data_IF_658547725776
#
_entry.id   IF_658547725776
#
_cell.length_a   1.000
_cell.length_b   1.000
_cell.length_c   1.000
_cell.angle_alpha   90.00
_cell.angle_beta   90.00
_cell.angle_gamma   90.00
#
_symmetry.space_group_name_H-M   'P 1'
#
loop_
_entity.id
_entity.type
_entity.pdbx_description
1 polymer ?
#
# COMPACT_ATOMS: atom_id res chain seq x y z
N UNK A 1 10.54 29.80 19.30
CA UNK A 1 10.12 28.47 19.20
C UNK A 1 9.02 27.82 17.96
N UNK A 2 8.00 28.17 18.42
CA UNK A 2 6.38 28.39 17.89
C UNK A 2 6.78 28.91 16.61
N UNK A 3 7.31 29.70 16.03
CA UNK A 3 7.63 30.47 14.55
C UNK A 3 8.25 29.29 13.69
N UNK A 4 9.62 28.42 14.54
CA UNK A 4 10.19 27.37 14.00
C UNK A 4 9.76 26.12 13.75
N UNK A 5 8.96 25.89 14.56
CA UNK A 5 7.55 24.54 14.68
C UNK A 5 6.94 24.85 13.88
N UNK A 6 6.15 25.81 13.31
CA UNK A 6 5.71 25.98 12.16
C UNK A 6 6.01 25.70 10.80
N UNK A 7 7.08 27.06 10.81
CA UNK A 7 8.02 26.56 9.63
C UNK A 7 9.03 25.22 9.21
N UNK A 8 9.22 24.21 10.11
CA UNK A 8 9.47 23.05 9.94
C UNK A 8 7.98 22.16 9.67
N UNK A 9 7.01 22.48 9.66
CA UNK A 9 5.99 21.39 9.42
C UNK A 9 5.90 20.76 8.04
N UNK A 10 6.24 21.14 7.25
CA UNK A 10 6.47 20.97 5.82
C UNK A 10 7.46 19.73 5.69
N UNK A 11 9.29 19.76 6.74
CA UNK A 11 10.04 19.41 6.31
C UNK A 11 10.01 17.71 7.20
N UNK A 12 10.60 16.55 6.66
CA UNK A 12 11.00 15.06 6.53
C UNK A 12 11.75 15.61 8.01
N UNK A 13 11.55 14.58 8.99
CA UNK A 13 13.02 14.36 9.82
C UNK A 13 13.97 13.44 9.13
N UNK A 14 15.56 13.99 9.20
CA UNK A 14 16.70 12.60 8.35
C UNK A 14 16.21 11.59 8.80
N UNK A 15 16.06 10.98 10.18
CA UNK A 15 16.37 9.95 10.94
C UNK A 15 15.05 8.95 9.86
N UNK A 16 13.70 9.86 9.58
CA UNK A 16 12.83 9.06 9.15
C UNK A 16 13.10 9.04 7.60
N UNK A 17 13.19 9.75 6.50
CA UNK A 17 14.42 10.02 5.22
C UNK A 17 15.64 8.71 5.13
N UNK A 18 16.63 8.48 6.24
CA UNK A 18 17.30 7.84 6.27
C UNK A 18 16.50 5.95 6.36
N UNK A 19 15.63 5.84 7.07
CA UNK A 19 14.75 4.91 7.31
C UNK A 19 13.91 3.93 5.44
N UNK A 20 13.73 5.38 5.27
CA UNK A 20 12.77 5.08 4.19
C UNK A 20 13.83 4.58 2.80
N UNK A 21 15.15 5.30 2.97
CA UNK A 21 15.95 5.33 1.81
C UNK A 21 16.65 3.72 2.03
N UNK A 22 17.22 3.07 3.43
CA UNK A 22 17.29 1.76 3.76
C UNK A 22 16.32 0.49 3.09
N UNK A 23 14.89 1.15 3.62
CA UNK A 23 13.65 0.06 2.89
C UNK A 23 14.00 -0.12 1.35
N UNK A 24 14.30 1.28 0.78
CA UNK A 24 14.57 1.04 -0.80
C UNK A 24 15.73 0.79 -1.12
N UNK A 25 16.68 0.55 -0.26
CA UNK A 25 18.07 -0.54 -1.22
C UNK A 25 17.99 -1.61 -0.51
N UNK A 26 17.05 -1.95 0.80
CA UNK A 26 17.21 -3.58 0.96
C UNK A 26 15.85 -4.49 0.14
N UNK A 27 15.01 -3.27 -0.32
CA UNK A 27 13.94 -4.01 -1.45
C UNK A 27 14.04 -3.90 -2.29
N UNK A 28 15.20 -3.38 -2.98
CA UNK A 28 15.78 -3.57 -4.39
C UNK A 28 16.08 -4.72 -5.63
N UNK A 29 16.27 -5.90 -5.10
CA UNK A 29 15.90 -6.84 -5.57
C UNK A 29 14.81 -7.81 -5.20
N UNK A 30 14.23 -7.39 -4.77
CA UNK A 30 12.78 -8.19 -4.71
C UNK A 30 12.04 -8.13 -5.69
N UNK A 31 11.30 -9.00 -6.55
CA UNK A 31 10.80 -8.41 -7.86
C UNK A 31 9.35 -7.67 -7.38
N UNK A 32 8.55 -7.21 -8.15
CA UNK A 32 7.93 -6.24 -7.76
C UNK A 32 7.52 -4.71 -6.72
N UNK A 33 9.09 -4.68 -6.06
CA UNK A 33 9.12 -3.40 -5.56
C UNK A 33 9.96 -2.20 -6.88
N UNK A 34 10.16 -1.26 -6.44
CA UNK A 34 10.76 -0.31 -7.28
C UNK A 34 12.34 -0.34 -6.98
N UNK A 35 12.74 -0.08 -8.38
CA UNK A 35 14.81 0.00 -7.93
C UNK A 35 14.95 1.27 -7.83
N UNK A 36 15.77 1.14 -6.63
CA UNK A 36 16.03 2.14 -6.16
C UNK A 36 17.68 2.22 -7.16
N UNK A 37 17.70 3.80 -7.35
CA UNK A 37 18.90 4.20 -8.28
C UNK A 37 20.03 4.67 -7.71
N UNK A 38 19.51 5.90 -7.08
CA UNK A 38 20.32 7.08 -6.49
C UNK A 38 19.82 7.72 -5.32
N UNK A 39 20.56 8.51 -4.00
CA UNK A 39 20.33 9.47 -3.33
C UNK A 39 21.25 10.75 -3.78
N UNK A 40 20.75 11.59 -4.01
CA UNK A 40 21.59 13.05 -3.67
C UNK A 40 21.28 13.90 -2.78
N UNK A 41 21.73 14.50 -1.77
CA UNK A 41 21.11 15.42 -1.29
C UNK A 41 21.92 16.68 -1.79
N UNK A 42 21.25 17.76 -2.03
CA UNK A 42 21.34 18.91 -2.37
C UNK A 42 21.00 20.22 -1.23
N UNK A 43 21.37 21.19 -1.46
CA UNK A 43 21.31 22.65 -0.49
C UNK A 43 20.74 23.58 -1.53
N UNK A 44 19.58 24.56 -1.31
CA UNK A 44 19.29 25.68 -1.72
C UNK A 44 17.69 25.38 -2.29
N UNK A 45 17.14 26.56 -3.13
CA UNK A 45 15.56 26.79 -3.71
C UNK A 45 15.45 25.89 -4.88
N UNK A 46 14.17 25.76 -4.84
CA UNK A 46 14.00 24.33 -6.33
C UNK A 46 14.33 25.36 -7.68
N UNK A 47 15.39 24.46 -8.71
CA UNK A 47 15.66 25.63 -9.90
C UNK A 47 14.75 25.83 -10.60
N UNK A 48 14.81 26.68 -11.84
CA UNK A 48 14.36 27.32 -12.12
C UNK A 48 13.54 26.46 -13.34
N UNK A 49 13.88 25.10 -13.91
CA UNK A 49 13.33 23.80 -14.27
C UNK A 49 12.43 23.21 -13.58
N UNK A 50 12.47 22.80 -12.25
CA UNK A 50 11.76 22.62 -11.27
C UNK A 50 10.45 23.39 -10.89
N UNK A 51 10.31 24.78 -11.05
CA UNK A 51 9.76 25.64 -10.78
C UNK A 51 8.68 26.08 -12.08
N UNK A 52 9.21 25.60 -13.52
CA UNK A 52 8.32 25.94 -14.79
C UNK A 52 7.70 24.42 -14.21
N UNK A 53 8.12 23.12 -14.25
CA UNK A 53 7.28 21.88 -13.89
C UNK A 53 6.20 21.80 -13.03
N UNK A 54 6.83 22.10 -12.42
CA UNK A 54 5.61 23.05 -11.14
C UNK A 54 4.15 23.57 -11.35
N UNK A 55 4.29 25.01 -12.16
CA UNK A 55 3.87 25.53 -12.62
C UNK A 55 3.13 24.99 -13.87
N UNK A 56 3.35 24.33 -14.70
CA UNK A 56 3.15 23.40 -16.26
C UNK A 56 1.90 22.29 -15.06
N UNK A 57 2.36 21.77 -13.97
CA UNK A 57 1.38 20.75 -13.38
C UNK A 57 0.50 21.44 -12.86
N UNK A 58 0.19 22.73 -12.04
CA UNK A 58 -1.06 23.29 -11.50
C UNK A 58 -1.80 23.63 -12.49
N UNK A 59 -1.10 23.97 -13.56
CA UNK A 59 -2.14 24.90 -14.33
C UNK A 59 -3.15 23.61 -15.26
N UNK A 60 -2.36 22.54 -15.31
CA UNK A 60 -3.53 21.45 -15.85
C UNK A 60 -4.33 20.58 -15.15
N UNK A 61 -4.15 21.10 -13.65
CA UNK A 61 -5.49 20.61 -12.85
C UNK A 61 -6.29 21.61 -12.76
N UNK A 62 -7.44 20.61 -11.82
CA UNK A 62 -8.94 21.56 -12.27
C UNK A 62 -8.25 21.99 -10.56
N UNK A 63 -9.65 22.91 -10.20
CA UNK A 63 -9.83 23.97 -8.95
C UNK A 63 -9.69 23.03 -8.31
N UNK A 64 -8.99 23.49 -7.12
CA UNK A 64 -9.08 22.68 -5.91
C UNK A 64 -8.36 21.64 -5.56
N UNK A 65 -7.61 21.00 -6.44
CA UNK A 65 -6.35 19.66 -7.00
C UNK A 65 -5.38 19.72 -7.12
N UNK A 66 -4.71 21.65 -6.90
CA UNK A 66 -3.17 22.19 -7.10
C UNK A 66 -2.49 21.06 -6.02
N UNK A 67 -1.09 21.99 -6.05
CA UNK A 67 -0.11 21.30 -5.06
C UNK A 67 -0.88 22.09 -3.77
N UNK A 68 -0.41 21.36 -2.94
CA UNK A 68 -0.46 21.52 -1.24
C UNK A 68 1.27 22.30 -0.88
N UNK A 69 1.86 21.61 -1.88
CA UNK A 69 3.22 22.65 -1.16
C UNK A 69 3.10 24.18 -1.58
N UNK A 70 3.71 24.76 -0.82
CA UNK A 70 3.67 26.45 -1.49
C UNK A 70 4.86 26.16 -2.68
N UNK A 71 4.73 27.32 -3.63
CA UNK A 71 4.80 27.68 -5.03
C UNK A 71 6.64 28.04 -4.76
N UNK A 72 7.59 26.88 -5.02
CA UNK A 72 8.87 26.89 -5.00
C UNK A 72 9.50 27.66 -5.95
N UNK A 73 8.81 28.71 -6.58
CA UNK A 73 9.23 29.67 -7.00
C UNK A 73 9.64 31.44 -6.21
N UNK A 74 8.76 31.52 -5.41
CA UNK A 74 8.94 32.36 -4.32
C UNK A 74 9.64 32.37 -2.96
N UNK A 75 10.50 33.12 -3.12
CA UNK A 75 11.80 33.25 -1.98
C UNK A 75 11.09 32.98 -0.32
N UNK A 76 9.61 33.25 0.08
CA UNK A 76 9.15 33.01 1.22
C UNK A 76 8.78 31.71 1.55
N UNK A 77 8.69 30.78 0.27
CA UNK A 77 8.59 29.50 0.35
C UNK A 77 9.73 28.30 0.96
N UNK A 78 11.08 28.40 0.45
CA UNK A 78 12.59 27.83 0.71
C UNK A 78 13.27 29.21 0.48
N UNK A 79 14.33 28.58 1.90
CA UNK A 79 15.18 29.62 2.23
C UNK A 79 16.59 28.79 1.43
N UNK A 80 17.63 29.85 1.04
CA UNK A 80 19.06 29.28 -0.01
C UNK A 80 19.31 27.76 1.04
N UNK A 81 19.46 27.88 2.57
CA UNK A 81 20.08 26.94 2.95
C UNK A 81 19.25 25.59 3.03
N UNK A 82 18.22 25.55 2.79
CA UNK A 82 17.10 24.51 2.61
C UNK A 82 17.34 23.12 2.13
N UNK A 83 17.74 22.06 2.80
CA UNK A 83 18.75 20.89 2.46
C UNK A 83 16.75 20.03 2.05
N UNK A 84 17.75 19.30 0.45
CA UNK A 84 16.62 18.55 -0.09
C UNK A 84 17.95 16.93 -0.06
N UNK A 85 16.50 15.75 0.28
CA UNK A 85 16.91 14.90 -0.29
C UNK A 85 16.48 13.80 -1.59
N UNK A 86 17.10 13.50 -2.78
CA UNK A 86 16.33 13.63 -4.36
C UNK A 86 16.60 12.10 -4.67
N UNK A 87 15.88 11.54 -4.55
CA UNK A 87 15.77 9.97 -4.85
C UNK A 87 15.21 9.51 -5.84
N UNK A 88 16.08 9.15 -6.86
CA UNK A 88 16.18 8.67 -8.11
C UNK A 88 15.61 7.26 -8.14
N UNK A 89 14.50 6.65 -8.78
CA UNK A 89 13.64 5.54 -8.66
C UNK A 89 13.56 5.25 -10.08
N UNK A 90 13.49 3.80 -10.13
CA UNK A 90 12.69 3.38 -12.00
C UNK A 90 11.40 3.86 -11.74
N UNK A 91 11.05 4.47 -12.81
CA UNK A 91 9.55 4.43 -13.83
C UNK A 91 8.54 3.52 -13.26
N UNK A 92 7.55 3.47 -12.26
CA UNK A 92 7.23 2.12 -11.83
C UNK A 92 5.75 2.21 -12.27
N UNK A 93 5.06 3.08 -12.99
CA UNK A 93 4.17 3.44 -14.12
C UNK A 93 2.81 4.20 -13.41
N UNK A 94 1.92 3.82 -13.95
CA UNK A 94 0.47 4.24 -13.39
C UNK A 94 -0.22 3.88 -12.05
N UNK A 95 -0.32 4.75 -10.75
CA UNK A 95 -1.02 3.82 -9.63
C UNK A 95 -2.48 3.44 -10.07
N UNK A 96 -2.36 2.89 -9.66
CA UNK A 96 -4.44 1.80 -9.44
C UNK A 96 -5.12 2.82 -9.14
N UNK A 97 -4.81 3.88 -8.54
CA UNK A 97 -5.95 4.63 -8.08
C UNK A 97 -6.14 5.60 -9.43
N UNK A 98 -5.05 6.24 -10.19
CA UNK A 98 -5.44 6.95 -11.55
C UNK A 98 -6.17 5.90 -12.70
N UNK A 99 -5.35 4.85 -12.70
CA UNK A 99 -5.88 3.79 -13.44
C UNK A 99 -8.09 3.56 -13.78
N UNK A 100 -7.48 3.40 -12.42
CA UNK A 100 -9.58 3.57 -11.93
C UNK A 100 -10.01 4.56 -12.75
N UNK A 101 -9.79 5.68 -12.17
CA UNK A 101 -10.66 6.87 -12.15
C UNK A 101 -10.94 7.26 -13.73
N UNK A 102 -9.63 6.75 -14.56
CA UNK A 102 -9.41 6.42 -16.29
C UNK A 102 -10.39 5.32 -16.68
N UNK A 103 -10.93 4.59 -15.99
CA UNK A 103 -12.10 3.61 -16.53
C UNK A 103 -11.10 2.28 -16.75
N UNK A 104 -10.37 1.90 -16.37
CA UNK A 104 -9.54 0.72 -16.66
C UNK A 104 -9.58 -0.18 -14.91
N UNK A 105 -9.11 -1.22 -15.01
CA UNK A 105 -9.08 -2.31 -14.27
C UNK A 105 -10.48 -2.72 -13.79
N UNK A 106 -11.38 -2.73 -14.65
CA UNK A 106 -12.72 -3.20 -14.78
C UNK A 106 -13.02 -4.71 -14.94
N UNK A 107 -11.63 -5.43 -15.67
CA UNK A 107 -11.94 -6.87 -16.25
C UNK A 107 -11.62 -7.48 -14.66
N UNK A 108 -12.38 -8.65 -14.89
CA UNK A 108 -11.77 -9.99 -13.91
C UNK A 108 -10.03 -10.08 -14.26
N UNK A 109 -9.84 -10.27 -15.11
CA UNK A 109 -8.66 -10.46 -15.97
C UNK A 109 -7.07 -9.76 -15.07
N UNK A 110 -7.52 -8.43 -15.50
CA UNK A 110 -6.89 -7.21 -14.66
C UNK A 110 -7.17 -7.72 -13.32
N UNK A 111 -7.79 -7.33 -12.71
CA UNK A 111 -8.01 -7.15 -11.17
C UNK A 111 -7.50 -8.67 -10.39
N UNK A 112 -7.50 -9.45 -10.87
CA UNK A 112 -6.81 -10.82 -11.04
C UNK A 112 -5.15 -10.88 -10.84
N UNK A 113 -4.51 -10.20 -12.56
CA UNK A 113 -3.26 -10.10 -12.41
C UNK A 113 -2.54 -8.95 -11.17
N UNK A 114 -3.35 -7.87 -11.46
CA UNK A 114 -3.24 -6.72 -10.33
C UNK A 114 -3.02 -7.25 -8.34
N UNK A 115 -4.26 -8.20 -7.98
CA UNK A 115 -3.96 -8.20 -7.06
C UNK A 115 -3.19 -9.37 -6.48
N UNK A 116 -3.26 -10.62 -6.87
CA UNK A 116 -1.82 -11.72 -6.90
C UNK A 116 -0.81 -10.86 -7.40
N UNK A 117 -0.52 -10.11 -8.28
CA UNK A 117 1.11 -9.59 -8.43
C UNK A 117 1.64 -9.23 -7.02
N UNK A 118 0.85 -7.95 -6.51
CA UNK A 118 0.58 -7.36 -5.25
C UNK A 118 1.24 -8.19 -4.51
N UNK A 119 0.58 -9.45 -3.85
CA UNK A 119 0.29 -10.17 -3.07
C UNK A 119 1.55 -10.97 -3.31
N UNK A 120 2.02 -11.52 -4.09
CA UNK A 120 3.54 -12.27 -4.77
C UNK A 120 4.08 -11.30 -4.49
N UNK A 121 4.19 -10.30 -5.09
CA UNK A 121 5.64 -9.18 -4.25
C UNK A 121 5.80 -9.10 -2.79
N UNK A 122 4.53 -8.96 -2.30
CA UNK A 122 4.90 -8.71 -0.63
C UNK A 122 5.22 -9.95 0.40
N UNK A 123 4.48 -11.30 -0.33
CA UNK A 123 4.51 -12.27 0.07
C UNK A 123 6.42 -12.81 0.21
N UNK A 124 7.04 -12.26 -0.98
CA UNK A 124 8.83 -12.38 -1.20
C UNK A 124 9.29 -11.79 0.19
N UNK A 125 9.04 -10.25 -0.19
CA UNK A 125 9.50 -9.38 1.10
C UNK A 125 9.49 -9.79 2.42
N UNK A 126 8.04 -10.33 2.56
CA UNK A 126 7.44 -11.32 4.16
C UNK A 126 8.78 -12.14 4.00
N UNK A 127 9.14 -12.67 2.88
CA UNK A 127 10.33 -14.30 3.41
C UNK A 127 11.32 -13.38 3.81
N UNK A 128 11.87 -12.63 2.98
CA UNK A 128 13.05 -12.25 2.54
C UNK A 128 13.61 -10.84 3.83
N UNK A 129 12.87 -10.10 4.09
CA UNK A 129 13.18 -9.23 5.51
C UNK A 129 12.22 -8.71 6.23
N UNK A 130 10.94 -9.76 6.64
CA UNK A 130 9.55 -9.64 7.56
C UNK A 130 9.47 -7.89 7.30
N UNK A 131 9.19 -8.05 5.29
CA UNK A 131 8.43 -6.67 5.33
C UNK A 131 7.20 -6.42 5.38
N UNK A 132 6.96 -5.53 6.16
CA UNK A 132 5.35 -4.70 5.85
C UNK A 132 5.44 -3.62 5.71
N UNK A 133 4.29 -3.19 4.70
CA UNK A 133 4.27 -2.09 3.49
C UNK A 133 3.57 -0.90 4.95
N UNK A 134 2.39 -1.12 5.39
CA UNK A 134 1.58 -0.30 6.85
C UNK A 134 1.06 0.80 5.87
N UNK A 135 1.06 0.99 4.15
CA UNK A 135 0.37 2.03 3.60
C UNK A 135 0.26 1.52 2.58
N UNK A 136 -0.90 0.42 1.52
CA UNK A 136 -0.62 -0.31 0.67
C UNK A 136 -2.12 0.02 -0.10
N UNK A 137 -2.37 1.75 -0.15
CA UNK A 137 -3.28 2.23 -0.79
C UNK A 137 -2.86 1.40 -2.25
N UNK A 138 -4.39 2.22 -2.60
CA UNK A 138 -4.37 2.18 -4.33
C UNK A 138 -3.26 2.89 -5.13
N UNK A 139 -2.62 4.11 -4.34
CA UNK A 139 -2.07 5.27 -5.17
C UNK A 139 -0.38 4.50 -4.92
N UNK A 140 -0.15 3.52 -3.92
CA UNK A 140 1.03 3.00 -3.72
C UNK A 140 1.39 1.78 -4.61
N UNK A 141 0.56 1.27 -5.20
CA UNK A 141 0.47 0.27 -6.55
C UNK A 141 0.83 0.89 -7.68
N UNK A 142 1.63 1.46 -8.40
CA UNK A 142 1.88 0.86 -9.87
C UNK A 142 1.51 -0.10 -10.54
N UNK A 143 1.96 0.36 -11.70
CA UNK A 143 0.79 -1.06 -12.53
C UNK A 143 1.56 -0.15 -14.06
N UNK A 144 2.38 -1.27 -14.78
CA UNK A 144 2.55 -0.85 -16.14
C UNK A 144 1.99 -2.06 -16.80
N UNK A 145 2.39 -1.61 -18.44
CA UNK A 145 2.08 -2.61 -19.37
C UNK A 145 3.40 -3.43 -19.70
N UNK A 146 3.73 -4.76 -19.88
CA UNK A 146 4.65 -5.22 -20.73
C UNK A 146 4.03 -5.31 -22.16
N UNK A 147 3.07 -5.16 -22.59
CA UNK A 147 2.77 -5.40 -24.12
C UNK A 147 3.07 -4.45 -25.09
N UNK A 148 3.04 -4.09 -26.58
CA UNK A 148 3.74 -3.42 -27.22
C UNK A 148 3.62 -2.17 -27.11
N UNK A 149 3.61 -0.98 -26.99
CA UNK A 149 2.85 0.20 -26.92
C UNK A 149 2.93 0.52 -25.07
N UNK A 150 3.18 -0.20 -24.23
CA UNK A 150 2.83 -0.05 -22.80
C UNK A 150 1.28 0.82 -22.13
N UNK A 151 0.52 0.70 -23.01
CA UNK A 151 -0.97 1.30 -22.43
C UNK A 151 -1.12 0.98 -21.57
N UNK A 152 -1.75 0.98 -20.38
CA UNK A 152 -2.39 0.13 -19.49
C UNK A 152 -3.77 0.21 -19.54
N UNK A 153 -4.20 0.96 -20.34
CA UNK A 153 -5.81 0.77 -20.63
C UNK A 153 -6.67 0.10 -21.51
N UNK A 154 -4.94 -0.51 -22.52
CA UNK A 154 -5.73 -1.59 -23.73
C UNK A 154 -5.63 -2.92 -22.59
N UNK A 155 -7.06 -3.72 -22.37
CA UNK A 155 -6.92 -4.69 -22.35
C UNK A 155 -7.00 -6.13 -23.07
N UNK A 156 -5.66 -6.36 -23.41
CA UNK A 156 -5.56 -7.30 -23.80
C UNK A 156 -5.44 -9.01 -23.25
N UNK A 157 -6.43 -10.08 -23.45
CA UNK A 157 -5.79 -11.28 -22.50
C UNK A 157 -5.65 -12.86 -23.28
N UNK A 158 -4.33 -12.49 -22.59
CA UNK A 158 -3.62 -13.93 -23.62
C UNK A 158 -3.56 -15.17 -23.19
N UNK A 159 -3.82 -16.34 -23.84
CA UNK A 159 -3.85 -17.83 -23.28
C UNK A 159 -4.99 -18.11 -22.14
N UNK A 160 -6.34 -17.16 -22.12
CA UNK A 160 -7.56 -17.29 -20.66
C UNK A 160 -7.24 -18.78 -20.36
N UNK A 161 -7.64 -19.44 -21.50
CA UNK A 161 -7.60 -21.06 -20.91
C UNK A 161 -6.27 -21.86 -20.02
N UNK A 162 -5.19 -21.28 -20.44
CA UNK A 162 -3.83 -22.06 -20.48
C UNK A 162 -3.03 -21.60 -19.36
N UNK A 163 -3.70 -20.11 -19.02
CA UNK A 163 -2.27 -19.44 -17.77
C UNK A 163 -3.42 -19.64 -16.99
N UNK A 164 -2.54 -19.35 -15.62
CA UNK A 164 -3.72 -18.91 -14.07
C UNK A 164 -3.19 -17.55 -13.54
N UNK A 165 -1.88 -17.21 -14.63
CA UNK A 165 -1.69 -15.38 -14.10
C UNK A 165 -1.34 -14.99 -15.30
N UNK A 166 -0.90 -13.63 -15.13
CA UNK A 166 -0.43 -13.44 -16.40
C UNK A 166 -1.02 -12.99 -17.46
N UNK A 167 -2.75 -12.59 -17.16
CA UNK A 167 -3.31 -12.88 -18.65
C UNK A 167 -3.25 -11.54 -19.30
N UNK A 168 -3.16 -10.80 -18.32
CA UNK A 168 -3.24 -8.95 -19.39
C UNK A 168 -1.70 -8.80 -19.54
N UNK A 169 -0.44 -9.13 -19.29
CA UNK A 169 0.59 -8.64 -19.46
C UNK A 169 0.90 -7.14 -18.19
N UNK A 170 -0.04 -6.84 -17.82
CA UNK A 170 0.22 -5.96 -16.59
C UNK A 170 0.78 -6.35 -15.39
N UNK A 171 2.00 -5.80 -14.77
CA UNK A 171 2.73 -6.04 -13.99
C UNK A 171 2.89 -4.79 -13.27
N UNK A 172 2.81 -4.77 -12.22
CA UNK A 172 2.68 -4.09 -10.69
C UNK A 172 3.72 -4.08 -9.70
N UNK A 173 4.03 -2.67 -9.60
CA UNK A 173 5.41 -2.50 -8.77
C UNK A 173 4.65 -2.12 -7.25
N UNK A 174 4.93 -2.00 -6.04
CA UNK A 174 4.75 -1.78 -4.90
C UNK A 174 5.97 -0.72 -4.70
N UNK A 175 5.01 0.66 -3.84
CA UNK A 175 6.08 1.83 -3.87
C UNK A 175 5.41 2.72 -2.41
N UNK A 176 6.29 3.51 -2.28
CA UNK A 176 6.45 4.57 -0.97
C UNK A 176 6.44 3.66 0.52
N UNK A 177 7.44 3.59 0.60
CA UNK A 177 8.21 2.96 2.18
C UNK A 177 8.58 3.66 2.82
N UNK A 178 7.43 5.00 3.13
CA UNK A 178 7.45 5.98 4.28
C UNK A 178 6.94 5.35 5.49
N UNK A 179 5.98 4.59 5.29
CA UNK A 179 5.57 4.46 7.03
C UNK A 179 6.06 2.70 7.27
N UNK A 180 6.84 2.22 6.36
CA UNK A 180 6.95 0.87 6.13
C UNK A 180 8.06 0.28 7.12
N UNK A 181 8.59 -0.92 7.30
CA UNK A 181 8.62 -1.69 8.08
C UNK A 181 9.77 -2.93 7.42
N UNK A 182 11.05 -3.08 7.71
CA UNK A 182 11.79 -4.28 7.68
C UNK A 182 13.15 -4.75 8.18
N UNK A 183 13.27 -6.29 8.52
CA UNK A 183 15.08 -6.23 8.60
C UNK A 183 16.22 -5.89 7.54
N UNK A 184 16.92 -4.94 8.14
CA UNK A 184 17.85 -4.41 6.73
C UNK A 184 18.94 -5.59 7.10
N UNK A 185 18.90 -6.33 5.53
CA UNK A 185 19.69 -7.59 5.47
C UNK A 185 21.28 -6.89 5.25
N UNK A 186 22.08 -7.51 6.03
CA UNK A 186 23.83 -6.75 5.39
C UNK A 186 23.85 -6.88 4.13
N UNK A 187 24.02 -6.04 3.12
CA UNK A 187 24.77 -6.49 1.64
C UNK A 187 26.24 -6.43 1.92
N UNK A 188 26.15 -8.08 1.82
CA UNK A 188 27.72 -8.73 1.74
C UNK A 188 28.29 -7.64 0.84
N UNK A 189 29.79 -6.81 1.66
CA UNK A 189 30.51 -6.18 0.93
C UNK A 189 31.09 -7.09 -0.11
N UNK A 190 31.02 -6.35 -1.14
CA UNK A 190 32.20 -6.82 -2.46
C UNK A 190 33.35 -6.22 -1.84
N UNK A 191 34.27 -6.94 -0.84
CA UNK A 191 35.30 -7.29 -0.45
C UNK A 191 36.30 -6.61 -1.79
N UNK A 192 36.88 -5.25 -2.29
CA UNK A 192 37.99 -4.69 -2.74
C UNK A 192 38.76 -6.12 -2.58
N UNK A 193 39.31 -6.76 -3.60
CA UNK A 193 40.57 -7.73 -3.80
C UNK A 193 41.93 -7.07 -3.43
N UNK A 194 42.20 -7.27 -1.88
CA UNK A 194 43.24 -6.77 -1.43
C UNK A 194 43.53 -8.21 -0.67
N UNK A 195 44.81 -8.68 -1.37
CA UNK A 195 45.16 -10.37 0.02
C UNK A 195 45.85 -9.94 1.27
N UNK A 196 45.31 -10.49 1.92
CA UNK A 196 45.95 -10.00 3.34
C UNK A 196 45.79 -11.23 4.12
N UNK A 197 46.36 -12.51 4.12
CA UNK A 197 46.27 -13.94 4.41
C UNK A 197 46.67 -13.61 6.09
N UNK A 198 45.37 -13.80 6.79
CA UNK A 198 45.39 -14.54 8.10
C UNK A 198 44.22 -15.64 8.39
N UNK A 199 45.12 -16.60 8.71
CA UNK A 199 44.25 -17.67 9.63
C UNK A 199 44.52 -17.87 10.53
N UNK A 200 42.84 -17.57 11.34
CA UNK A 200 42.65 -17.88 12.74
C UNK A 200 41.22 -18.02 12.50
N UNK A 201 41.08 -19.62 13.25
CA UNK A 201 40.04 -20.91 13.35
C UNK A 201 39.66 -20.20 14.96
N UNK A 202 38.12 -19.16 14.65
CA UNK A 202 37.47 -18.70 16.21
C UNK A 202 36.45 -19.62 16.30
N UNK A 203 35.88 -20.43 16.93
CA UNK A 203 34.74 -20.89 17.00
C UNK A 203 33.36 -19.72 17.23
N UNK A 204 32.41 -20.45 16.87
CA UNK A 204 31.18 -20.29 16.82
C UNK A 204 30.38 -20.07 18.33
N UNK A 205 30.79 -19.44 18.91
CA UNK A 205 29.87 -19.08 20.11
C UNK A 205 30.24 -17.78 21.06
N UNK A 206 29.16 -16.65 21.35
CA UNK A 206 29.06 -16.06 22.39
C UNK A 206 30.20 -14.74 21.96
N UNK A 207 29.03 -13.61 21.52
CA UNK A 207 29.31 -11.98 21.96
C UNK A 207 27.66 -11.47 21.09
N UNK A 208 27.04 -11.21 22.20
CA UNK A 208 25.83 -10.03 21.79
C UNK A 208 24.60 -10.50 20.76
N UNK A 209 23.55 -10.85 21.16
CA UNK A 209 22.53 -10.67 20.21
C UNK A 209 22.73 -9.18 19.55
N UNK A 210 23.07 -9.03 17.99
CA UNK A 210 22.94 -8.41 17.62
C UNK A 210 21.35 -7.50 17.61
N UNK A 211 21.43 -7.04 18.08
CA UNK A 211 20.07 -5.94 17.18
C UNK A 211 19.52 -6.15 16.25
N UNK A 212 18.77 -6.71 15.88
CA UNK A 212 18.89 -6.63 14.57
C UNK A 212 18.51 -5.12 13.44
N UNK A 213 19.09 -4.93 12.74
CA UNK A 213 19.08 -3.70 12.55
C UNK A 213 17.64 -3.78 11.89
N UNK A 214 16.81 -2.62 12.39
CA UNK A 214 15.26 -2.65 11.47
C UNK A 214 15.03 -1.14 11.11
N UNK A 215 14.70 -1.32 9.79
CA UNK A 215 14.52 0.14 9.38
C UNK A 215 12.77 0.05 9.39
N UNK A 216 12.15 1.64 10.23
CA UNK A 216 10.72 1.71 10.09
C UNK A 216 10.80 3.02 10.66
N UNK A 217 9.03 3.24 10.81
CA UNK A 217 8.89 4.63 11.35
C UNK A 217 7.94 4.15 12.50
N UNK A 218 7.99 5.07 13.20
CA UNK A 218 7.42 4.90 14.45
C UNK A 218 5.85 5.93 14.08
N UNK A 219 4.43 4.90 14.48
CA UNK A 219 3.39 5.40 13.80
C UNK A 219 2.60 6.05 14.66
N UNK A 220 3.21 5.97 16.13
CA UNK A 220 3.12 6.18 17.65
C UNK A 220 3.31 8.15 17.32
N UNK A 221 4.06 8.72 16.45
CA UNK A 221 4.41 9.89 16.32
C UNK A 221 3.67 10.83 15.37
N UNK A 222 2.58 9.92 15.14
CA UNK A 222 0.98 10.19 13.91
C UNK A 222 -0.24 9.84 14.61
N UNK A 223 -0.77 10.44 15.92
CA UNK A 223 -2.34 9.83 15.86
C UNK A 223 -3.40 10.11 15.36
N UNK A 224 -3.17 11.15 14.05
CA UNK A 224 -4.24 11.50 13.40
C UNK A 224 -4.30 10.40 11.94
N UNK A 225 -3.61 9.32 11.65
CA UNK A 225 -3.63 8.73 10.85
C UNK A 225 -4.39 7.53 11.76
N UNK A 226 -4.83 7.27 12.93
CA UNK A 226 -5.72 6.28 13.53
C UNK A 226 -7.05 7.13 13.66
N UNK A 227 -7.11 8.18 13.50
CA UNK A 227 -7.88 9.19 14.27
C UNK A 227 -8.88 9.64 12.88
N UNK A 228 -9.10 9.53 11.55
CA UNK A 228 -9.15 10.06 10.40
C UNK A 228 -10.65 9.67 10.39
N UNK A 229 -11.76 9.96 9.70
CA UNK A 229 -13.09 9.24 9.02
C UNK A 229 -13.46 8.61 8.19
N UNK A 230 -13.31 6.92 8.56
CA UNK A 230 -13.66 5.97 7.46
C UNK A 230 -14.77 6.35 7.16
N UNK A 231 -15.47 7.11 7.27
CA UNK A 231 -16.98 7.93 6.23
C UNK A 231 -16.25 8.53 5.06
N UNK A 232 -15.28 9.12 5.32
CA UNK A 232 -14.48 10.15 3.92
C UNK A 232 -13.92 9.31 2.79
N UNK A 233 -13.21 8.40 3.80
CA UNK A 233 -11.86 7.59 3.45
C UNK A 233 -12.01 6.23 4.20
N UNK A 234 -12.64 5.30 3.48
CA UNK A 234 -12.19 3.80 4.04
C UNK A 234 -10.62 3.49 4.70
N UNK A 235 -9.43 4.03 4.06
CA UNK A 235 -8.29 4.08 4.08
C UNK A 235 -8.11 4.18 6.04
N UNK A 236 -8.94 4.70 6.37
CA UNK A 236 -8.84 5.17 7.82
C UNK A 236 -9.27 4.05 8.73
N UNK A 237 -10.28 3.12 8.26
CA UNK A 237 -10.59 2.20 8.75
C UNK A 237 -9.64 1.07 8.64
N UNK A 238 -8.82 1.43 7.83
CA UNK A 238 -7.58 -0.09 7.62
C UNK A 238 -6.40 0.16 8.30
N UNK A 239 -6.42 1.88 8.61
CA UNK A 239 -5.53 2.10 9.31
C UNK A 239 -5.38 1.22 10.90
N UNK A 240 -6.97 1.78 11.39
CA UNK A 240 -7.47 0.87 12.89
C UNK A 240 -7.27 -0.36 12.92
N UNK A 241 -7.77 -1.16 11.41
CA UNK A 241 -7.33 -2.73 12.03
C UNK A 241 -5.56 -2.95 12.20
N UNK A 242 -4.93 -2.39 11.27
CA UNK A 242 -3.45 -2.51 11.02
C UNK A 242 -3.30 -2.57 12.68
N UNK A 243 -3.63 -1.41 13.24
CA UNK A 243 -3.59 -1.33 15.00
C UNK A 243 -3.73 -2.48 15.78
N UNK A 244 -5.12 -2.42 15.30
CA UNK A 244 -5.51 -3.86 16.33
C UNK A 244 -4.68 -5.30 15.78
N UNK A 245 -4.06 -5.02 14.47
CA UNK A 245 -3.56 -6.22 14.23
C UNK A 245 -2.13 -6.29 15.02
N UNK A 246 -1.51 -4.94 14.86
CA UNK A 246 0.05 -5.11 15.48
C UNK A 246 0.26 -4.89 17.30
N UNK A 247 -1.17 -4.57 17.94
CA UNK A 247 -1.00 -4.30 19.42
C UNK A 247 -1.66 -5.87 19.66
N UNK A 248 -2.52 -6.70 19.49
CA UNK A 248 -3.43 -7.56 19.64
C UNK A 248 -3.55 -8.66 19.13
N UNK A 249 -2.42 -9.08 17.61
CA UNK A 249 -2.99 -9.63 16.53
C UNK A 249 -4.47 -10.06 16.58
N UNK A 250 -5.33 -9.12 16.33
CA UNK A 250 -6.81 -9.24 16.25
C UNK A 250 -7.37 -7.61 15.27
N UNK A 251 -7.42 -7.77 14.76
CA UNK A 251 -7.71 -6.23 13.47
C UNK A 251 -8.70 -5.53 14.13
N UNK A 252 -9.55 -6.22 14.64
CA UNK A 252 -11.17 -5.62 15.07
C UNK A 252 -10.99 -5.29 16.62
N UNK A 253 -9.16 -5.67 17.00
CA UNK A 253 -9.73 -5.26 18.54
C UNK A 253 -8.94 -3.91 18.45
N UNK A 254 -9.33 -2.53 19.27
CA UNK A 254 -8.84 -1.45 19.87
C UNK A 254 -7.95 -1.56 21.36
N UNK A 255 -7.57 -0.16 21.97
CA UNK A 255 -7.51 -0.06 22.96
C UNK A 255 -8.80 -0.03 23.69
N UNK A 256 -8.66 -0.57 24.99
CA UNK A 256 -10.51 0.28 25.93
C UNK A 256 -10.01 1.38 26.17
N UNK A 257 -10.86 2.19 25.69
CA UNK A 257 -11.20 3.65 25.91
C UNK A 257 -11.70 3.41 27.61
N UNK A 258 -10.75 3.74 28.26
CA UNK A 258 -11.43 3.72 29.54
C UNK A 258 -12.86 4.46 30.13
N UNK A 259 -13.80 4.09 30.22
CA UNK A 259 -15.02 3.66 30.79
C UNK A 259 -15.49 5.35 30.44
N UNK A 260 -16.52 5.85 29.79
CA UNK A 260 -16.67 7.39 30.03
C UNK A 260 -16.72 7.87 31.45
N UNK A 261 -16.25 8.11 32.45
CA UNK A 261 -16.76 9.12 33.69
C UNK A 261 -18.63 9.21 33.60
N UNK A 262 -19.61 8.31 33.97
CA UNK A 262 -20.72 8.41 33.97
C UNK A 262 -20.60 9.78 34.84
N UNK A 263 -21.12 11.07 33.59
CA UNK A 263 -21.88 12.40 34.34
C UNK A 263 -22.57 12.11 34.55
N UNK A 264 -24.06 12.81 35.61
CA UNK A 264 -24.81 12.79 35.95
C UNK A 264 -26.32 13.10 34.69
N UNK A 265 -27.33 12.49 35.06
CA UNK A 265 -28.05 12.47 33.38
C UNK A 265 -28.68 13.82 33.59
N UNK A 266 -28.26 14.60 32.43
CA UNK A 266 -29.56 15.71 31.47
C UNK A 266 -30.42 14.43 30.86
N UNK A 267 -31.78 15.05 30.99
CA UNK A 267 -32.82 14.76 30.62
C UNK A 267 -33.53 14.49 29.29
N UNK A 268 -33.94 13.23 29.27
CA UNK A 268 -33.69 12.88 27.34
C UNK A 268 -35.38 13.81 26.46
N UNK A 269 -34.53 14.14 24.87
CA UNK A 269 -36.04 14.40 24.27
C UNK A 269 -35.65 13.24 23.31
N UNK A 270 -36.53 12.46 22.85
CA UNK A 270 -37.51 11.65 21.95
C UNK A 270 -36.66 12.10 20.27
N UNK A 271 -36.35 10.99 20.03
CA UNK A 271 -36.16 10.59 18.47
C UNK A 271 -37.92 10.16 18.26
N UNK A 272 -37.86 10.24 16.50
CA UNK A 272 -38.48 9.06 15.96
C UNK A 272 -37.88 8.43 15.32
N UNK A 273 -37.55 7.12 14.79
CA UNK A 273 -37.19 6.02 14.08
C UNK A 273 -37.77 6.01 12.49
N UNK A 274 -36.58 5.59 11.97
CA UNK A 274 -36.81 5.44 10.46
C UNK A 274 -35.93 5.06 9.49
N UNK A 275 -36.29 3.93 9.16
CA UNK A 275 -35.10 3.16 7.87
C UNK A 275 -35.04 4.12 6.62
N UNK A 276 -33.78 3.97 6.11
CA UNK A 276 -33.93 3.90 4.55
C UNK A 276 -32.57 4.12 3.97
N UNK A 277 -32.02 2.97 2.51
CA UNK A 277 -31.11 2.90 1.87
C UNK A 277 -30.07 3.92 1.88
N UNK A 278 -28.97 3.52 1.64
CA UNK A 278 -27.42 3.71 0.86
C UNK A 278 -28.18 4.29 -0.40
N UNK A 279 -27.82 5.78 -0.50
CA UNK A 279 -27.94 6.33 -2.16
C UNK A 279 -26.82 6.73 -2.22
N UNK A 280 -25.97 7.22 -3.10
CA UNK A 280 -24.84 7.85 -3.30
C UNK A 280 -25.16 8.44 -4.66
N UNK A 281 -25.08 9.65 -4.53
CA UNK A 281 -24.88 10.72 -6.02
C UNK A 281 -23.58 11.84 -5.53
N UNK A 282 -23.17 11.92 -6.54
CA UNK A 282 -22.22 12.56 -6.66
C UNK A 282 -20.97 13.99 -5.51
N UNK A 283 -20.30 13.90 -5.45
CA UNK A 283 -18.83 14.68 -6.12
C UNK A 283 -17.54 14.69 -4.86
N UNK A 284 -16.69 14.30 -5.00
CA UNK A 284 -15.20 14.18 -4.43
C UNK A 284 -14.82 15.18 -4.30
N UNK A 285 -14.44 15.82 -3.08
CA UNK A 285 -13.23 16.54 -2.78
C UNK A 285 -11.82 16.07 -2.79
N UNK A 286 -10.66 17.21 -3.04
CA UNK A 286 -9.70 16.57 -2.81
C UNK A 286 -9.08 15.72 -2.00
N UNK A 287 -8.23 14.62 -2.86
CA UNK A 287 -7.72 13.42 -2.09
C UNK A 287 -6.36 14.10 -1.20
N UNK A 288 -6.04 13.32 0.15
CA UNK A 288 -5.00 13.64 1.03
C UNK A 288 -4.14 12.49 1.03
N UNK A 289 -2.95 12.72 0.46
CA UNK A 289 -1.78 11.69 1.74
C UNK A 289 -2.24 12.31 3.14
N UNK A 290 -2.13 11.24 4.24
CA UNK A 290 -2.15 11.70 5.66
C UNK A 290 -0.71 12.16 5.84
N UNK A 291 -0.42 13.28 5.58
CA UNK A 291 0.65 14.23 6.13
C UNK A 291 -0.12 15.68 6.53
N UNK A 292 -0.26 15.34 7.91
CA UNK A 292 -0.24 16.31 8.70
C UNK A 292 -1.09 17.70 8.73
N UNK A 293 -2.51 17.82 8.81
CA UNK A 293 -2.68 18.79 10.00
C UNK A 293 -4.55 19.17 9.97
N UNK A 294 -4.87 18.59 11.01
CA UNK A 294 -5.65 19.67 12.06
C UNK A 294 -5.48 19.80 13.46
N UNK A 295 -4.86 21.16 13.51
CA UNK A 295 -4.50 21.22 15.07
C UNK A 295 -6.08 20.43 16.19
N UNK A 296 -5.04 19.62 17.20
CA UNK A 296 -6.50 18.97 18.45
C UNK A 296 -5.69 20.12 19.52
N UNK A 297 -6.92 20.95 19.72
CA UNK A 297 -6.52 21.98 21.27
C UNK A 297 -6.01 20.78 22.56
N UNK A 298 -5.06 21.10 22.51
CA UNK A 298 -4.23 20.81 24.00
C UNK A 298 -4.59 20.05 24.91
N UNK A 299 -5.83 19.25 25.02
CA UNK A 299 -6.62 18.26 26.11
C UNK A 299 -5.78 17.60 26.74
N UNK A 300 -4.95 17.93 27.84
CA UNK A 300 -3.60 17.06 28.49
C UNK A 300 -4.30 15.46 28.60
N UNK A 301 -3.89 14.54 27.78
CA UNK A 301 -3.99 13.29 27.56
C UNK A 301 -3.51 13.04 29.06
N UNK A 302 -3.75 11.77 29.61
CA UNK A 302 -2.97 11.37 30.81
C UNK A 302 -1.51 10.52 30.29
N UNK A 303 -0.08 10.91 30.94
CA UNK A 303 0.77 10.05 30.54
C UNK A 303 0.63 8.88 30.68
N UNK A 304 0.66 8.05 29.75
CA UNK A 304 0.58 5.94 29.43
C UNK A 304 1.62 6.51 29.54
N UNK A 305 2.59 6.38 30.21
CA UNK A 305 4.06 5.87 30.45
C UNK A 305 4.04 4.13 30.49
N UNK A 306 3.99 3.50 29.51
CA UNK A 306 3.92 1.74 28.90
C UNK A 306 5.67 2.38 28.13
N UNK A 307 6.31 1.22 28.55
CA UNK A 307 7.45 1.44 27.41
C UNK A 307 7.81 0.68 26.48
N UNK A 308 6.73 0.10 26.77
CA UNK A 308 6.78 -0.75 25.60
C UNK A 308 5.67 -0.56 24.14
N UNK A 309 5.18 0.13 24.00
CA UNK A 309 4.08 0.86 23.30
C UNK A 309 5.05 1.26 22.24
N UNK A 310 6.52 2.02 22.60
CA UNK A 310 7.08 2.67 21.44
C UNK A 310 8.25 1.47 21.05
N UNK A 311 8.15 0.65 21.16
CA UNK A 311 8.98 -0.47 20.28
C UNK A 311 7.99 -1.56 19.50
N UNK A 312 6.31 -1.21 19.78
CA UNK A 312 5.53 -2.11 18.98
C UNK A 312 5.66 -1.96 17.13
N UNK A 313 5.76 -0.89 16.69
CA UNK A 313 6.08 -0.59 15.03
C UNK A 313 7.23 -0.92 14.72
N UNK A 314 8.22 -1.75 15.55
CA UNK A 314 9.58 -2.06 15.06
C UNK A 314 9.53 -3.22 14.76
N UNK A 315 8.91 -3.82 16.01
CA UNK A 315 8.35 -5.86 15.73
C UNK A 315 7.86 -6.00 14.36
N UNK A 316 7.88 -7.47 14.11
CA UNK A 316 7.08 -7.33 12.98
C UNK A 316 5.89 -8.48 13.05
N UNK A 317 4.95 -7.77 12.54
CA UNK A 317 3.71 -8.33 12.40
C UNK A 317 2.62 -8.27 11.23
N UNK A 318 2.98 -9.91 10.45
CA UNK A 318 2.78 -9.97 9.02
C UNK A 318 1.39 -9.84 8.61
N UNK A 319 0.33 -9.42 9.75
CA UNK A 319 -1.08 -9.60 9.68
C UNK A 319 -1.32 -8.14 9.12
N UNK A 320 -0.50 -7.23 9.38
CA UNK A 320 -0.95 -5.79 8.77
C UNK A 320 -1.21 -5.55 7.28
N UNK A 321 0.05 -6.73 7.00
CA UNK A 321 -0.09 -6.60 5.08
C UNK A 321 -1.48 -7.44 5.03
N UNK A 322 -2.20 -8.44 5.36
CA UNK A 322 -3.25 -9.33 5.22
C UNK A 322 -4.44 -8.03 5.27
N UNK A 323 -4.70 -7.35 6.52
CA UNK A 323 -5.22 -5.78 6.37
C UNK A 323 -4.96 -5.29 5.31
N UNK A 324 -4.14 -4.84 4.83
CA UNK A 324 -3.53 -3.68 3.53
C UNK A 324 -4.58 -4.56 1.58
N UNK A 325 -3.72 -6.32 2.27
CA UNK A 325 -4.50 -7.15 0.76
C UNK A 325 -6.21 -7.11 0.79
N UNK A 326 -6.75 -6.82 1.94
CA UNK A 326 -8.35 -6.75 2.09
C UNK A 326 -8.46 -5.69 1.53
N UNK A 327 -8.02 -4.35 1.94
CA UNK A 327 -7.92 -3.31 1.15
C UNK A 327 -8.28 -3.02 -0.14
N UNK A 328 -7.25 -3.85 -0.69
CA UNK A 328 -6.69 -3.88 -1.70
C UNK A 328 -8.11 -4.46 -2.81
N UNK A 329 -8.04 -5.49 -2.46
CA UNK A 329 -9.35 -6.50 -2.73
C UNK A 329 -10.64 -6.05 -2.90
N UNK A 330 -11.12 -5.12 -1.68
CA UNK A 330 -12.19 -4.46 -1.68
C UNK A 330 -12.63 -3.61 -2.65
N UNK A 331 -11.79 -2.70 -2.91
CA UNK A 331 -11.75 -1.48 -3.80
C UNK A 331 -11.58 -2.51 -5.13
N UNK A 332 -10.85 -3.06 -5.61
CA UNK A 332 -10.88 -3.60 -7.00
C UNK A 332 -12.24 -4.26 -7.57
N UNK A 333 -12.37 -5.25 -6.51
CA UNK A 333 -14.08 -6.12 -6.77
C UNK A 333 -15.32 -4.78 -6.50
N UNK A 334 -15.34 -3.95 -5.98
CA UNK A 334 -16.10 -2.77 -5.49
C UNK A 334 -16.13 -1.83 -6.53
N UNK A 335 -14.66 -1.94 -7.59
CA UNK A 335 -14.98 -0.88 -8.57
C UNK A 335 -15.56 -1.73 -10.29
N UNK A 336 -14.67 -2.99 -9.80
CA UNK A 336 -15.46 -3.71 -10.70
C UNK A 336 -17.11 -4.07 -10.51
N UNK A 337 -17.87 -4.02 -9.99
CA UNK A 337 -18.67 -4.26 -9.44
C UNK A 337 -19.99 -2.69 -9.92
N UNK A 338 -18.90 -1.81 -9.35
CA UNK A 338 -19.70 -0.30 -9.72
C UNK A 338 -19.85 -0.41 -11.24
N UNK A 339 -19.20 -0.49 -11.95
CA UNK A 339 -18.74 -0.69 -13.58
C UNK A 339 -19.80 -1.57 -14.35
N UNK A 340 -20.46 -2.43 -13.66
CA UNK A 340 -21.43 -3.37 -13.83
C UNK A 340 -20.46 -4.73 -14.59
N UNK A 341 -19.07 -4.96 -14.44
CA UNK A 341 -18.18 -5.78 -15.12
C UNK A 341 -17.73 -7.01 -14.19
N UNK A 342 -18.70 -7.51 -13.90
CA UNK A 342 -18.68 -8.94 -13.04
C UNK A 342 -18.84 -9.67 -13.83
N UNK A 343 -17.94 -10.94 -14.42
CA UNK A 343 -18.56 -12.14 -14.82
C UNK A 343 -19.71 -13.01 -14.71
N UNK A 344 -20.49 -12.84 -14.08
CA UNK A 344 -21.69 -13.47 -13.68
C UNK A 344 -22.94 -12.57 -14.52
N UNK A 345 -22.79 -11.27 -14.71
CA UNK A 345 -23.42 -10.36 -15.55
C UNK A 345 -23.41 -9.94 -16.72
N UNK A 346 -21.78 -10.39 -16.93
CA UNK A 346 -21.16 -10.72 -18.00
C UNK A 346 -21.58 -11.58 -19.50
N UNK A 347 -21.96 -11.43 -20.56
CA UNK A 347 -22.52 -12.38 -21.83
C UNK A 347 -20.75 -12.62 -21.89
N UNK A 348 -20.53 -14.26 -22.80
CA UNK A 348 -19.39 -14.55 -22.99
C UNK A 348 -18.53 -13.80 -24.09
N UNK A 349 -19.50 -13.34 -25.20
CA UNK A 349 -18.74 -12.23 -26.34
C UNK A 349 -18.47 -10.79 -25.33
N UNK A 350 -19.01 -10.30 -24.45
CA UNK A 350 -18.35 -9.21 -23.62
C UNK A 350 -17.08 -9.47 -22.89
N UNK A 351 -17.21 -10.80 -22.33
CA UNK A 351 -15.61 -10.82 -21.70
C UNK A 351 -14.53 -11.57 -23.41
N UNK A 352 -15.14 -11.47 -23.79
CA UNK A 352 -14.03 -11.81 -25.59
C UNK A 352 -13.39 -10.85 -26.05
N UNK A 353 -14.12 -9.37 -25.84
CA UNK A 353 -13.64 -8.52 -26.52
C UNK A 353 -12.25 -7.90 -26.66
N UNK A 354 -12.00 -8.22 -25.79
CA UNK A 354 -9.90 -8.34 -25.43
C UNK A 354 -9.36 -9.57 -25.45
N UNK A 355 -10.12 -10.24 -25.95
CA UNK A 355 -9.28 -12.11 -26.46
C UNK A 355 -9.22 -11.85 -28.28
N UNK A 356 -7.92 -11.43 -28.46
CA UNK A 356 -7.59 -11.52 -29.97
C UNK A 356 -8.01 -12.75 -30.69
N UNK A 357 -9.27 -13.78 -30.78
CA UNK A 357 -9.70 -14.31 -31.54
C UNK A 357 -10.99 -14.18 -32.53
N UNK A 358 -11.41 -14.15 -33.70
CA UNK A 358 -12.51 -14.13 -34.41
C UNK A 358 -13.13 -15.88 -34.56
N UNK A 359 -14.86 -15.25 -33.94
CA UNK A 359 -15.56 -16.62 -33.89
C UNK A 359 -15.89 -16.93 -32.63
N UNK A 360 -17.46 -17.53 -32.72
CA UNK A 360 -18.31 -17.94 -31.37
C UNK A 360 -17.54 -19.51 -31.68
N UNK A 361 -16.97 -19.79 -30.44
CA UNK A 361 -16.81 -21.85 -30.60
C UNK A 361 -17.06 -21.96 -29.00
N UNK A 362 -16.88 -23.33 -29.03
CA UNK A 362 -16.98 -24.12 -27.77
C UNK A 362 -16.22 -23.48 -26.40
N UNK A 363 -14.66 -22.70 -26.75
CA UNK A 363 -14.23 -21.90 -26.10
C UNK A 363 -14.38 -20.91 -25.14
N UNK A 364 -15.56 -19.78 -26.25
CA UNK A 364 -15.84 -18.69 -25.32
C UNK A 364 -17.20 -19.30 -23.97
N UNK A 365 -17.92 -20.08 -23.92
CA UNK A 365 -18.40 -20.67 -23.04
C UNK A 365 -17.30 -21.09 -21.54
N UNK A 366 -16.14 -21.58 -22.45
CA UNK A 366 -15.27 -22.25 -21.32
C UNK A 366 -14.38 -21.09 -20.40
N UNK A 367 -13.98 -20.06 -21.50
CA UNK A 367 -13.37 -18.83 -20.95
C UNK A 367 -14.75 -17.89 -20.07
N UNK A 368 -15.97 -17.86 -20.32
CA UNK A 368 -16.49 -17.51 -19.60
C UNK A 368 -16.82 -17.90 -18.14
N UNK A 369 -16.65 -19.64 -17.96
CA UNK A 369 -16.63 -20.09 -16.60
C UNK A 369 -15.47 -20.16 -16.01
N UNK A 370 -14.38 -20.00 -16.76
CA UNK A 370 -13.05 -20.03 -15.70
C UNK A 370 -13.35 -17.90 -15.67
N UNK A 371 -13.29 -17.11 -16.03
CA UNK A 371 -13.96 -15.50 -15.87
C UNK A 371 -14.48 -16.01 -14.14
N UNK A 372 -16.12 -16.89 -14.24
CA UNK A 372 -17.24 -16.66 -13.11
C UNK A 372 -16.15 -17.45 -11.80
N UNK A 373 -15.03 -18.42 -12.48
CA UNK A 373 -14.38 -19.18 -11.16
C UNK A 373 -13.76 -18.54 -10.70
N UNK A 374 -12.67 -17.42 -11.28
CA UNK A 374 -12.13 -16.52 -11.27
C UNK A 374 -12.23 -15.22 -9.91
N UNK A 375 -13.42 -14.75 -10.54
CA UNK A 375 -14.33 -14.19 -9.83
C UNK A 375 -14.61 -14.66 -8.52
N UNK A 376 -14.98 -15.77 -8.18
CA UNK A 376 -16.09 -16.72 -7.34
C UNK A 376 -14.23 -17.31 -6.09
N UNK A 377 -13.45 -17.16 -6.45
CA UNK A 377 -12.24 -17.44 -5.85
C UNK A 377 -11.80 -16.04 -5.52
N UNK A 378 -12.06 -14.61 -5.72
CA UNK A 378 -11.46 -13.66 -5.50
C UNK A 378 -12.76 -13.36 -4.45
N UNK A 379 -13.72 -13.68 -4.40
CA UNK A 379 -14.90 -13.54 -3.41
C UNK A 379 -14.47 -14.51 -2.35
N UNK A 380 -14.22 -15.50 -2.22
CA UNK A 380 -13.47 -16.67 -1.25
C UNK A 380 -12.83 -16.16 -0.76
N UNK A 381 -11.55 -15.63 -1.23
CA UNK A 381 -10.27 -14.37 -0.71
C UNK A 381 -10.76 -13.02 0.20
N UNK A 382 -11.51 -12.64 -0.38
CA UNK A 382 -12.26 -11.64 0.21
C UNK A 382 -12.62 -11.97 1.44
N UNK A 383 -13.23 -12.97 1.52
CA UNK A 383 -14.23 -13.62 3.14
C UNK A 383 -12.77 -13.84 4.17
N UNK A 384 -11.86 -14.79 3.09
CA UNK A 384 -10.29 -14.90 3.94
C UNK A 384 -10.06 -13.73 4.81
N UNK A 385 -9.91 -12.64 3.63
CA UNK A 385 -8.97 -11.54 4.54
C UNK A 385 -9.52 -10.51 5.55
N UNK A 386 -10.99 -10.61 5.31
CA UNK A 386 -12.29 -9.66 6.28
C UNK A 386 -11.41 -9.85 7.14
N UNK A 387 -11.35 -8.63 7.87
CA UNK A 387 -10.82 -8.31 9.30
C UNK A 387 -11.31 -9.50 10.61
N UNK A 388 -12.91 -9.80 10.37
CA UNK A 388 -13.41 -10.78 11.05
C UNK A 388 -13.40 -11.98 10.84
N UNK A 389 -12.55 -12.46 9.91
CA UNK A 389 -12.30 -13.75 9.72
C UNK A 389 -10.78 -13.73 10.38
N UNK A 390 -9.85 -12.80 10.10
CA UNK A 390 -8.18 -12.89 10.11
C UNK A 390 -8.54 -11.98 11.75
N UNK A 391 -9.12 -11.60 12.68
CA UNK A 391 -9.57 -12.22 14.15
C UNK A 391 -9.64 -13.07 14.90
N UNK A 392 -9.70 -14.28 13.73
CA UNK A 392 -10.00 -15.55 14.53
C UNK A 392 -8.47 -16.21 14.64
N UNK A 393 -8.51 -17.44 15.62
CA UNK A 393 -8.07 -18.51 15.95
C UNK A 393 -6.77 -19.36 14.93
N UNK A 394 -8.18 -19.45 14.17
CA UNK A 394 -7.31 -20.23 12.51
C UNK A 394 -7.01 -19.79 11.28
N UNK A 395 -7.07 -17.88 11.56
CA UNK A 395 -6.87 -17.70 10.63
C UNK A 395 -5.85 -17.26 9.59
N UNK A 396 -5.47 -16.74 8.24
CA UNK A 396 -4.55 -16.24 7.80
C UNK A 396 -3.27 -15.61 8.51
N UNK A 397 -1.76 -15.99 9.23
CA UNK A 397 -1.40 -14.96 9.65
C UNK A 397 -0.17 -14.32 9.07
N UNK A 398 -0.01 -14.56 7.15
CA UNK A 398 0.81 -13.67 6.42
C UNK A 398 0.32 -13.66 5.37
N UNK A 399 0.62 -12.61 4.41
CA UNK A 399 0.56 -13.24 3.00
C UNK A 399 0.97 -14.04 2.40
N UNK A 400 2.02 -13.94 2.66
CA UNK A 400 3.02 -15.40 2.36
C UNK A 400 1.90 -16.84 2.35
N UNK A 401 1.32 -16.95 3.72
CA UNK A 401 0.24 -18.02 4.18
C UNK A 401 -0.88 -18.26 3.29
N UNK A 402 -1.34 -16.97 2.43
CA UNK A 402 -2.40 -16.40 1.25
C UNK A 402 -1.80 -16.90 0.22
N UNK A 403 -0.52 -17.30 -0.27
CA UNK A 403 0.34 -17.08 -1.44
C UNK A 403 0.40 -19.14 -1.31
N UNK A 404 0.80 -19.64 -0.41
CA UNK A 404 0.81 -20.99 -0.30
C UNK A 404 -0.92 -21.66 -0.44
N UNK A 405 -1.78 -21.27 0.02
CA UNK A 405 -2.98 -21.43 0.06
C UNK A 405 -3.57 -21.49 -1.33
N UNK A 406 -3.11 -20.07 -2.05
CA UNK A 406 -3.09 -20.24 -3.44
C UNK A 406 -2.10 -21.20 -4.72
N UNK A 407 -1.36 -22.12 -3.99
CA UNK A 407 -0.53 -22.65 -4.83
C UNK A 407 -1.42 -24.15 -4.17
N UNK A 408 -1.51 -24.57 -3.16
CA UNK A 408 -2.19 -25.85 -2.87
C UNK A 408 -3.90 -26.10 -3.68
N UNK A 409 -4.70 -24.70 -3.30
CA UNK A 409 -5.78 -24.62 -4.12
C UNK A 409 -5.63 -24.26 -5.72
N UNK A 410 -4.33 -24.17 -5.96
CA UNK A 410 -4.33 -24.20 -7.50
C UNK A 410 -4.45 -23.28 -8.43
N UNK A 411 -5.25 -22.00 -7.47
CA UNK A 411 -5.03 -20.68 -8.23
C UNK A 411 -4.09 -20.60 -8.89
N UNK A 412 -2.89 -20.58 -8.53
CA UNK A 412 -1.51 -20.08 -8.84
C UNK A 412 -1.05 -21.39 -9.03
N UNK A 413 0.28 -20.94 -9.97
CA UNK A 413 1.63 -22.06 -10.13
C UNK A 413 2.41 -21.85 -9.50
N UNK A 414 3.32 -22.94 -9.14
CA UNK A 414 5.15 -22.71 -8.80
C UNK A 414 5.35 -21.71 -9.50
N UNK A 415 5.62 -21.79 -11.11
CA UNK A 415 6.10 -20.80 -11.99
C UNK A 415 5.79 -19.60 -11.86
N UNK A 416 4.68 -19.20 -11.42
CA UNK A 416 4.10 -17.99 -11.31
C UNK A 416 4.47 -17.14 -10.23
N UNK A 417 5.20 -17.84 -9.08
CA UNK A 417 5.66 -17.54 -7.75
C UNK A 417 7.15 -17.28 -7.89
N UNK A 418 7.22 -18.51 -8.35
CA UNK A 418 9.16 -18.31 -8.53
C UNK A 418 9.88 -17.50 -9.33
N UNK A 419 9.11 -16.06 -10.25
CA UNK A 419 9.45 -15.23 -11.34
C UNK A 419 10.21 -13.95 -10.56
#
# INVERSE_FOLDING_TARGET
MAEREENDVWKSQVADVLSEVKLLQNLNYIPGFTVFRDLTIVQGRPSPSFNKAWTAWNKSRPRGKKSEFPDPSKRISYDDTQLWAVIEMQDAGTDCEKIMEYGGLTSIWEVWDVFWGVCLSVAKAEEACRFEHRDLHLGNICVRSSRPGGDVMESEVQDPLRRKLRFTGLETTVIDYTLSRADIIPVPSRRSSSSVSASSTSSISDLAISETNVAYLDLNKDPALFEGDPSEEYQYEIYRYMRGAALYDNPLQSASTPAPVIEPPSTPRRSPRKNTHIRFDEEEPPRRSPRKHTKAEVVEAAKVTDSEDVDMWRKFHPKTNLVWAHFLLHKLLNHMQYHNSTPDQLSAKQLKQNIGSDGESADDLKIKKKAVKLYKVLQRVSELLCPVALGRQEALGSVKELVVLALEERWVRVGDVAG
#
